data_IF_779279797520
#
_entry.id   IF_779279797520
#
_cell.length_a   1.000
_cell.length_b   1.000
_cell.length_c   1.000
_cell.angle_alpha   90.00
_cell.angle_beta   90.00
_cell.angle_gamma   90.00
#
_symmetry.space_group_name_H-M   'P 1'
#
loop_
_entity.id
_entity.type
_entity.pdbx_description
1 polymer ?
#
# COMPACT_ATOMS: atom_id res chain seq x y z
N UNK A 1 -8.62 33.05 51.02
CA UNK A 1 -8.26 33.88 49.78
C UNK A 1 -7.70 32.48 49.02
N UNK A 2 -6.46 31.81 49.71
CA UNK A 2 -5.86 30.76 48.51
C UNK A 2 -7.02 29.31 48.00
N UNK A 3 -7.95 29.22 48.83
CA UNK A 3 -8.79 28.94 47.66
C UNK A 3 -9.69 28.71 46.78
N UNK A 4 -9.48 30.25 46.93
CA UNK A 4 -10.52 31.43 45.45
C UNK A 4 -9.47 31.13 43.82
N UNK A 5 -8.18 31.33 44.76
CA UNK A 5 -6.72 31.03 43.67
C UNK A 5 -7.09 29.63 42.93
N UNK A 6 -6.94 28.85 43.37
CA UNK A 6 -7.03 27.18 43.54
C UNK A 6 -8.41 26.99 42.28
N UNK A 7 -9.35 26.71 42.85
CA UNK A 7 -10.78 26.95 42.60
C UNK A 7 -11.27 27.63 40.78
N UNK A 8 -10.19 29.09 40.82
CA UNK A 8 -10.80 29.69 39.36
C UNK A 8 -9.43 29.26 38.85
N UNK A 9 -8.13 28.27 39.38
CA UNK A 9 -6.99 27.43 38.26
C UNK A 9 -7.88 26.30 37.92
N UNK A 10 -8.15 25.72 38.58
CA UNK A 10 -9.08 24.26 38.14
C UNK A 10 -10.11 25.08 37.27
N UNK A 11 -10.80 26.04 37.21
CA UNK A 11 -12.01 26.32 35.96
C UNK A 11 -11.41 26.68 35.02
N UNK A 12 -10.06 27.19 34.61
CA UNK A 12 -9.43 27.74 33.90
C UNK A 12 -9.07 26.46 33.38
N UNK A 13 -8.46 25.51 33.79
CA UNK A 13 -8.05 24.26 33.14
C UNK A 13 -8.64 23.41 32.69
N UNK A 14 -10.54 23.58 33.06
CA UNK A 14 -11.63 22.83 32.89
C UNK A 14 -11.81 22.98 31.45
N UNK A 15 -11.87 24.65 31.05
CA UNK A 15 -11.84 25.39 30.28
C UNK A 15 -11.53 24.68 29.01
N UNK A 16 -9.91 25.28 29.15
CA UNK A 16 -8.80 24.49 28.51
C UNK A 16 -8.84 23.13 27.66
N UNK A 17 -9.43 22.07 28.48
CA UNK A 17 -9.31 20.81 28.36
C UNK A 17 -10.93 20.83 27.32
N UNK A 18 -11.90 21.48 27.86
CA UNK A 18 -13.35 21.47 26.94
C UNK A 18 -13.06 21.92 25.48
N UNK A 19 -11.99 22.88 25.64
CA UNK A 19 -11.75 23.78 23.88
C UNK A 19 -11.18 22.39 22.95
N UNK A 20 -9.91 21.81 23.88
CA UNK A 20 -8.91 20.68 22.69
C UNK A 20 -10.19 19.54 22.43
N UNK A 21 -11.23 19.22 23.52
CA UNK A 21 -12.36 18.10 23.04
C UNK A 21 -12.92 18.62 21.83
N UNK A 22 -13.19 19.77 22.11
CA UNK A 22 -13.83 20.52 20.51
C UNK A 22 -12.94 20.51 19.44
N UNK A 23 -11.75 20.72 19.66
CA UNK A 23 -10.94 20.43 18.40
C UNK A 23 -10.41 18.89 17.79
N UNK A 24 -10.30 18.33 18.96
CA UNK A 24 -10.21 16.86 18.68
C UNK A 24 -11.79 16.11 17.69
N UNK A 25 -12.98 17.01 18.37
CA UNK A 25 -14.22 16.49 17.83
C UNK A 25 -14.45 16.68 16.30
N UNK A 26 -13.97 18.23 16.07
CA UNK A 26 -13.88 18.61 14.82
C UNK A 26 -13.22 17.74 13.72
N UNK A 27 -11.94 17.31 14.17
CA UNK A 27 -10.87 16.84 13.50
C UNK A 27 -11.57 15.88 12.76
N UNK A 28 -11.72 14.44 13.95
CA UNK A 28 -12.67 13.45 13.63
C UNK A 28 -13.49 13.48 12.10
N UNK A 29 -14.08 14.55 13.03
CA UNK A 29 -15.75 15.17 11.54
C UNK A 29 -15.05 15.11 10.41
N UNK A 30 -13.88 16.11 10.33
CA UNK A 30 -13.20 16.34 9.16
C UNK A 30 -13.08 15.23 8.57
N UNK A 31 -12.22 13.76 9.12
CA UNK A 31 -11.68 12.96 8.92
C UNK A 31 -12.91 11.79 8.11
N UNK A 32 -13.81 11.86 9.04
CA UNK A 32 -15.27 11.00 8.73
C UNK A 32 -15.81 11.18 7.16
N UNK A 33 -15.60 12.67 7.30
CA UNK A 33 -16.24 13.25 6.34
C UNK A 33 -15.43 13.12 4.74
N UNK A 34 -14.07 13.35 4.86
CA UNK A 34 -13.30 12.76 3.88
C UNK A 34 -13.61 11.36 3.40
N UNK A 35 -13.26 10.51 4.82
CA UNK A 35 -13.93 8.85 4.48
C UNK A 35 -14.88 8.94 3.91
N UNK A 36 -15.90 9.29 3.93
CA UNK A 36 -17.25 9.52 2.96
C UNK A 36 -17.18 9.71 1.80
N UNK A 37 -16.20 10.95 1.70
CA UNK A 37 -16.01 11.39 0.19
C UNK A 37 -15.56 10.12 -0.56
N UNK A 38 -14.43 9.43 -0.46
CA UNK A 38 -13.69 8.45 -0.79
C UNK A 38 -14.78 7.31 -0.74
N UNK A 39 -15.48 7.31 -0.45
CA UNK A 39 -16.59 5.91 -0.54
C UNK A 39 -16.47 4.84 0.49
N UNK A 40 -15.94 5.65 1.58
CA UNK A 40 -15.50 4.17 2.99
C UNK A 40 -17.00 4.65 3.68
N UNK A 41 -18.25 4.56 3.96
CA UNK A 41 -19.13 4.30 4.71
C UNK A 41 -19.63 4.06 6.20
N UNK A 42 -18.17 2.80 6.54
CA UNK A 42 -18.30 2.07 7.66
C UNK A 42 -16.84 1.50 7.85
N UNK A 43 -16.24 2.06 9.12
CA UNK A 43 -14.52 2.27 9.34
C UNK A 43 -14.17 0.59 8.96
N UNK A 44 -14.84 -0.19 8.99
CA UNK A 44 -14.78 -1.75 9.21
C UNK A 44 -14.44 -1.65 7.49
N UNK A 45 -14.72 -0.79 6.36
CA UNK A 45 -14.66 -0.98 5.14
C UNK A 45 -13.15 -0.20 4.78
N UNK A 46 -11.95 0.12 5.96
CA UNK A 46 -10.84 0.40 6.00
C UNK A 46 -10.33 -0.45 6.26
N UNK A 47 -10.28 -1.54 5.18
CA UNK A 47 -9.34 -2.15 4.86
C UNK A 47 -7.66 -1.54 4.94
N UNK A 48 -6.65 -1.92 5.73
CA UNK A 48 -5.50 -1.44 5.21
C UNK A 48 -5.35 -2.04 4.04
N UNK A 49 -5.05 -1.39 2.81
CA UNK A 49 -4.74 -1.70 1.55
C UNK A 49 -3.32 -2.69 2.23
N UNK A 50 -3.55 -4.27 2.41
CA UNK A 50 -2.62 -5.24 2.24
C UNK A 50 -1.37 -4.64 1.35
N UNK A 51 -0.23 -3.92 1.24
CA UNK A 51 0.23 -4.07 0.05
C UNK A 51 1.10 -5.38 0.63
N UNK A 52 0.62 -5.67 -0.39
CA UNK A 52 1.50 -7.26 -0.84
C UNK A 52 0.93 -8.24 0.41
N UNK A 53 -0.19 -9.20 0.28
CA UNK A 53 -0.20 -10.54 0.80
C UNK A 53 0.84 -11.64 1.03
N UNK A 54 1.83 -11.57 0.19
CA UNK A 54 3.10 -12.08 -0.44
C UNK A 54 4.58 -11.12 -0.67
N UNK A 55 5.20 -11.81 -0.05
CA UNK A 55 7.02 -11.01 -0.55
C UNK A 55 6.89 -11.10 -2.09
N UNK A 56 7.40 -10.61 -2.64
CA UNK A 56 8.00 -10.24 -4.15
C UNK A 56 8.83 -11.36 -4.51
N UNK A 57 8.62 -12.08 -4.94
CA UNK A 57 9.52 -13.14 -5.66
C UNK A 57 10.57 -12.99 -5.93
N UNK A 58 10.77 -11.96 -6.50
CA UNK A 58 12.27 -11.19 -7.06
C UNK A 58 12.46 -10.12 -6.28
N UNK A 59 14.32 -10.19 -6.51
CA UNK A 59 14.43 -8.66 -5.71
C UNK A 59 14.43 -7.73 -7.13
N UNK A 60 14.29 -6.24 -6.90
CA UNK A 60 14.31 -5.71 -8.05
C UNK A 60 14.95 -5.40 -9.13
N UNK A 61 14.68 -5.46 -10.42
CA UNK A 61 15.94 -5.68 -11.63
C UNK A 61 16.14 -6.85 -11.82
N UNK A 62 16.06 -8.41 -10.60
CA UNK A 62 16.44 -9.36 -10.94
C UNK A 62 15.89 -10.44 -11.62
N UNK A 63 14.32 -9.93 -11.56
CA UNK A 63 13.82 -11.18 -12.29
C UNK A 63 13.37 -10.25 -14.55
N UNK A 64 14.13 -9.25 -14.54
CA UNK A 64 14.23 -8.35 -15.80
C UNK A 64 15.72 -9.12 -16.50
N UNK A 65 16.68 -9.02 -15.51
CA UNK A 65 17.56 -9.96 -16.22
C UNK A 65 18.00 -11.14 -16.25
N UNK A 66 16.85 -12.07 -15.77
CA UNK A 66 16.38 -13.36 -15.68
C UNK A 66 15.48 -13.35 -17.21
N UNK A 67 14.40 -12.53 -17.34
CA UNK A 67 13.67 -12.49 -18.63
C UNK A 67 14.92 -12.54 -19.76
N UNK A 68 15.91 -10.84 -19.88
CA UNK A 68 16.55 -11.24 -21.10
C UNK A 68 17.75 -12.46 -20.69
N UNK A 69 18.08 -13.16 -19.94
CA UNK A 69 18.90 -14.46 -19.91
C UNK A 69 18.21 -15.29 -20.58
N UNK A 70 16.89 -15.95 -20.33
CA UNK A 70 15.64 -16.45 -21.15
C UNK A 70 15.79 -16.48 -22.78
N UNK A 71 15.84 -15.13 -22.86
CA UNK A 71 15.05 -14.85 -24.29
C UNK A 71 16.57 -14.41 -25.09
N UNK A 72 17.74 -14.70 -24.33
CA UNK A 72 19.08 -15.23 -25.31
C UNK A 72 19.03 -16.24 -25.50
N UNK A 73 18.72 -17.24 -24.47
CA UNK A 73 18.72 -18.74 -24.48
C UNK A 73 17.59 -19.66 -25.26
N UNK A 74 16.98 -18.66 -25.96
CA UNK A 74 15.70 -19.14 -26.98
C UNK A 74 14.15 -19.23 -26.91
N UNK A 75 14.48 -18.37 -25.39
CA UNK A 75 13.08 -18.42 -24.56
C UNK A 75 11.95 -17.65 -25.25
N UNK A 76 11.02 -17.77 -26.30
CA UNK A 76 9.89 -16.82 -26.82
C UNK A 76 8.60 -16.61 -25.63
N UNK A 77 8.00 -17.20 -25.28
CA UNK A 77 6.73 -17.55 -24.53
C UNK A 77 6.92 -17.00 -23.11
N UNK A 78 6.16 -16.90 -22.20
CA UNK A 78 5.86 -16.62 -20.88
C UNK A 78 6.21 -17.82 -20.24
N UNK A 79 5.95 -18.90 -20.70
CA UNK A 79 5.91 -20.16 -20.03
C UNK A 79 7.05 -21.16 -20.27
N UNK A 80 7.53 -20.89 -21.41
CA UNK A 80 9.33 -21.33 -21.45
C UNK A 80 10.35 -20.56 -20.92
N UNK A 81 9.96 -18.62 -20.76
CA UNK A 81 10.87 -18.37 -19.31
C UNK A 81 10.61 -18.60 -18.25
N UNK A 82 9.32 -18.99 -18.11
CA UNK A 82 9.17 -19.01 -16.22
C UNK A 82 9.36 -20.18 -16.43
N UNK A 83 9.90 -21.56 -16.97
CA UNK A 83 10.09 -23.15 -17.09
C UNK A 83 11.45 -23.01 -16.62
N UNK A 84 12.41 -21.90 -17.70
CA UNK A 84 13.80 -21.90 -17.34
C UNK A 84 13.80 -21.24 -16.38
N UNK A 85 13.75 -19.95 -15.91
CA UNK A 85 13.38 -19.45 -14.62
C UNK A 85 13.43 -20.46 -13.24
N UNK A 86 12.30 -20.91 -13.34
CA UNK A 86 12.68 -21.85 -12.48
C UNK A 86 13.46 -22.94 -12.39
N UNK A 87 14.37 -23.54 -13.45
CA UNK A 87 14.80 -24.43 -13.41
C UNK A 87 16.22 -24.35 -13.29
N UNK A 88 16.92 -22.47 -13.67
CA UNK A 88 17.78 -22.35 -13.44
C UNK A 88 18.23 -21.62 -12.08
N UNK A 89 17.10 -21.65 -11.42
CA UNK A 89 16.76 -20.54 -9.65
C UNK A 89 16.38 -22.05 -8.90
N UNK A 90 16.32 -23.40 -9.62
CA UNK A 90 15.98 -24.49 -8.43
C UNK A 90 14.84 -24.34 -7.80
N UNK A 91 13.43 -23.65 -8.58
CA UNK A 91 12.63 -23.18 -7.54
C UNK A 91 11.61 -24.20 -7.50
N UNK A 92 11.06 -24.29 -6.07
CA UNK A 92 9.52 -25.38 -5.87
C UNK A 92 8.53 -25.10 -6.96
N UNK A 93 7.85 -26.45 -7.86
CA UNK A 93 7.19 -25.65 -8.77
C UNK A 93 5.57 -25.78 -8.21
N UNK A 94 5.48 -25.43 -7.24
CA UNK A 94 4.06 -24.33 -6.57
C UNK A 94 4.56 -23.19 -6.53
N UNK A 95 5.51 -22.27 -7.12
CA UNK A 95 5.73 -20.89 -7.75
C UNK A 95 5.72 -21.02 -8.58
N UNK A 96 5.76 -22.19 -10.07
CA UNK A 96 5.40 -21.40 -11.32
C UNK A 96 4.47 -20.72 -11.64
N UNK A 97 3.24 -20.67 -11.05
CA UNK A 97 2.42 -19.60 -11.33
C UNK A 97 2.57 -18.55 -11.62
N UNK A 98 3.02 -17.97 -10.10
CA UNK A 98 3.40 -16.78 -9.68
C UNK A 98 4.69 -15.88 -10.47
N UNK A 99 5.68 -17.36 -11.00
CA UNK A 99 6.82 -16.46 -11.67
C UNK A 99 6.53 -16.25 -12.93
N UNK A 100 5.06 -17.12 -13.79
CA UNK A 100 5.03 -16.76 -14.86
C UNK A 100 4.49 -15.20 -14.90
N UNK A 101 3.24 -15.08 -13.82
CA UNK A 101 2.53 -14.22 -14.01
C UNK A 101 3.68 -12.83 -13.38
N UNK A 102 4.71 -12.98 -12.66
CA UNK A 102 5.11 -12.10 -12.42
C UNK A 102 6.35 -11.60 -13.64
N UNK A 103 6.82 -12.72 -14.82
CA UNK A 103 7.19 -12.45 -16.50
C UNK A 103 6.60 -12.03 -17.04
N UNK A 104 5.09 -12.16 -16.89
CA UNK A 104 3.94 -11.28 -18.28
C UNK A 104 3.71 -9.70 -17.27
N UNK A 105 3.83 -9.62 -15.82
CA UNK A 105 4.03 -8.11 -15.01
C UNK A 105 5.31 -7.60 -15.94
N UNK A 106 6.39 -8.06 -16.16
CA UNK A 106 7.54 -7.59 -16.10
C UNK A 106 7.10 -7.06 -17.68
N UNK A 107 7.00 -8.10 -19.00
CA UNK A 107 6.98 -7.27 -20.07
C UNK A 107 5.87 -6.45 -20.18
N UNK A 108 4.81 -6.37 -19.77
CA UNK A 108 3.94 -4.98 -19.73
C UNK A 108 4.63 -3.88 -19.91
N UNK A 109 4.04 -3.34 -21.06
CA UNK A 109 4.49 -1.99 -21.17
C UNK A 109 3.83 -0.96 -20.26
N UNK A 110 4.96 -0.18 -19.74
CA UNK A 110 4.96 0.73 -18.59
C UNK A 110 3.41 1.36 -18.91
N UNK A 111 2.49 1.80 -18.27
CA UNK A 111 1.21 2.64 -18.63
C UNK A 111 2.24 4.03 -17.86
N UNK A 112 2.18 4.57 -18.85
CA UNK A 112 2.52 6.43 -18.45
C UNK A 112 1.64 6.80 -18.44
N UNK A 113 1.53 7.20 -17.14
CA UNK A 113 0.16 8.13 -16.89
C UNK A 113 0.72 9.44 -17.07
N UNK A 114 0.00 9.37 -17.99
CA UNK A 114 -0.55 11.42 -18.64
C UNK A 114 -1.54 11.92 -18.05
N UNK A 115 -0.78 12.81 -17.03
CA UNK A 115 -1.29 14.33 -16.56
C UNK A 115 -2.39 14.60 -17.16
N UNK A 116 -3.95 14.47 -16.91
CA UNK A 116 -5.01 14.83 -17.66
C UNK A 116 -4.46 16.23 -17.67
N UNK A 117 -4.61 17.06 -18.96
CA UNK A 117 -4.26 18.55 -19.11
C UNK A 117 -5.41 19.14 -18.31
N UNK A 118 -5.33 19.78 -17.08
CA UNK A 118 -6.12 21.10 -16.74
C UNK A 118 -6.16 22.34 -17.33
#
# INVERSE_FOLDING_TARGET
MQDETIINGLKQKRAELAGQLERVRKDLAAIDGALIAFGYHDVKQIQPKRTRRRPPLFKAGKLMALVGEAERAGCADNASVAAWIMKERDMQPELYQRVRDSVKDCRKPKRVWKKPAG
#
